data_IF_194749905691
#
_entry.id   IF_194749905691
#
_cell.length_a   1.000
_cell.length_b   1.000
_cell.length_c   1.000
_cell.angle_alpha   90.00
_cell.angle_beta   90.00
_cell.angle_gamma   90.00
#
_symmetry.space_group_name_H-M   'P 1'
#
loop_
_entity.id
_entity.type
_entity.pdbx_description
1 polymer ?
#
# COMPACT_ATOMS: atom_id res chain seq x y z
N UNK A 1 -6.67 1.27 -4.53
CA UNK A 1 -6.35 0.05 -5.23
C UNK A 1 -7.38 -1.04 -5.55
N UNK A 2 -7.18 -1.03 -6.61
CA UNK A 2 -7.64 -2.70 -7.41
C UNK A 2 -7.10 -3.54 -7.26
N UNK A 3 -7.51 -4.39 -6.82
CA UNK A 3 -6.67 -5.85 -6.72
C UNK A 3 -7.60 -6.42 -8.38
N UNK A 4 -6.66 -6.83 -8.89
CA UNK A 4 -7.25 -7.75 -10.26
C UNK A 4 -7.21 -9.28 -10.40
N UNK A 5 -5.97 -10.02 -9.52
CA UNK A 5 -6.29 -11.29 -9.61
C UNK A 5 -5.89 -11.97 -8.66
N UNK A 6 -5.56 -11.62 -7.19
CA UNK A 6 -5.03 -12.04 -6.20
C UNK A 6 -5.46 -11.37 -5.10
N UNK A 7 -5.58 -11.79 -3.56
CA UNK A 7 -5.84 -10.72 -2.58
C UNK A 7 -4.52 -9.62 -2.38
N UNK A 8 -4.58 -8.04 -2.47
CA UNK A 8 -3.77 -7.57 -1.88
C UNK A 8 -4.11 -6.56 -1.16
N UNK A 9 -3.41 -5.87 -0.20
CA UNK A 9 -3.53 -4.80 0.50
C UNK A 9 -2.61 -3.77 0.19
N UNK A 10 -2.43 -2.58 0.68
CA UNK A 10 -1.42 -1.31 0.79
C UNK A 10 -1.15 -0.90 1.88
N UNK A 11 -0.05 -0.82 2.58
CA UNK A 11 0.69 -0.17 3.77
C UNK A 11 1.48 0.51 3.51
N UNK A 12 1.61 1.31 4.50
CA UNK A 12 2.57 2.37 4.83
C UNK A 12 2.53 2.50 6.42
N UNK A 13 4.16 1.92 6.89
CA UNK A 13 4.01 1.30 8.30
C UNK A 13 4.17 2.89 9.18
N UNK A 14 5.24 4.07 8.22
CA UNK A 14 5.34 5.37 8.67
C UNK A 14 4.20 6.18 8.90
N UNK A 15 3.55 6.56 8.26
CA UNK A 15 1.89 6.64 8.23
C UNK A 15 0.57 5.66 8.88
N UNK A 16 0.84 4.53 9.72
CA UNK A 16 0.03 3.60 10.38
C UNK A 16 -1.08 3.38 8.90
N UNK A 17 -0.62 4.00 8.11
CA UNK A 17 -2.35 3.66 6.85
C UNK A 17 -1.85 1.90 6.53
N UNK A 18 -3.11 1.60 6.11
CA UNK A 18 -3.67 0.47 5.52
C UNK A 18 -4.96 0.20 5.29
N UNK A 19 -5.03 -0.05 3.88
CA UNK A 19 -6.17 -0.56 3.64
C UNK A 19 -6.91 -1.67 4.10
N UNK A 20 -8.41 -2.37 3.64
CA UNK A 20 -8.54 -3.56 3.80
C UNK A 20 -8.13 -4.18 2.56
N UNK A 21 -8.15 -5.72 3.19
CA UNK A 21 -7.48 -6.77 1.93
C UNK A 21 -9.19 -7.05 1.04
N UNK A 22 -8.41 -6.25 0.02
CA UNK A 22 -8.91 -6.32 -1.56
C UNK A 22 -8.96 -7.62 -1.88
N UNK A 23 -9.88 -8.04 -2.06
CA UNK A 23 -10.35 -9.67 -2.88
C UNK A 23 -10.09 -9.68 -4.14
N UNK A 24 -9.62 -10.60 -5.46
CA UNK A 24 -9.99 -10.67 -6.38
C UNK A 24 -10.71 -9.91 -7.18
N UNK A 25 -10.62 -9.02 -8.18
CA UNK A 25 -11.64 -7.85 -8.49
C UNK A 25 -12.34 -6.52 -7.75
N UNK A 26 -11.58 -6.89 -6.49
CA UNK A 26 -12.42 -5.86 -5.45
C UNK A 26 -11.07 -4.73 -5.65
N UNK A 27 -11.91 -3.58 -5.15
CA UNK A 27 -11.54 -2.22 -4.67
C UNK A 27 -11.41 -2.16 -3.54
N UNK A 28 -10.00 -1.91 -2.83
CA UNK A 28 -9.92 -1.09 -1.39
C UNK A 28 -9.71 0.31 -1.32
N UNK A 29 -10.03 1.09 -0.87
CA UNK A 29 -9.83 3.01 -0.72
C UNK A 29 -9.32 3.14 0.91
N UNK A 30 -8.49 4.31 0.64
CA UNK A 30 -8.08 4.38 2.30
C UNK A 30 -7.90 6.09 1.92
N UNK A 31 -8.06 7.21 2.84
CA UNK A 31 -7.60 8.25 2.74
C UNK A 31 -6.51 8.64 4.24
N UNK A 32 -5.52 9.87 3.28
CA UNK A 32 -4.58 9.84 4.89
C UNK A 32 -3.55 10.98 4.10
N UNK A 33 -3.08 11.90 4.98
CA UNK A 33 -3.03 13.19 4.89
C UNK A 33 -1.38 13.03 5.11
N UNK A 34 0.04 14.00 4.09
CA UNK A 34 0.71 13.91 4.19
C UNK A 34 1.37 15.03 4.72
N UNK A 35 2.09 15.46 5.37
CA UNK A 35 2.51 17.27 5.80
C UNK A 35 4.11 17.47 5.56
N UNK A 36 5.27 16.01 5.23
CA UNK A 36 6.66 16.33 4.92
C UNK A 36 6.78 16.16 3.36
N UNK A 37 7.71 16.40 3.01
CA UNK A 37 8.54 15.63 1.60
C UNK A 37 9.17 14.60 2.12
N UNK A 38 9.65 13.97 0.99
CA UNK A 38 10.61 12.80 1.66
C UNK A 38 10.02 11.47 0.51
N UNK A 39 10.48 10.36 1.03
CA UNK A 39 10.81 8.92 -0.08
C UNK A 39 9.69 7.78 1.77
N UNK A 40 8.53 7.48 1.17
CA UNK A 40 8.11 6.59 2.29
C UNK A 40 7.72 4.72 1.43
N UNK A 41 8.66 3.73 2.13
CA UNK A 41 7.46 2.92 1.26
C UNK A 41 6.58 2.40 1.39
N UNK A 42 5.62 1.84 0.47
CA UNK A 42 4.83 1.37 0.53
C UNK A 42 4.72 -0.44 0.11
N UNK A 43 3.92 -1.28 0.29
CA UNK A 43 4.01 -2.78 0.23
C UNK A 43 3.05 -3.46 0.63
N UNK A 44 2.68 -4.71 -0.07
CA UNK A 44 1.46 -5.97 0.31
C UNK A 44 2.04 -6.67 1.70
N UNK A 45 0.99 -6.70 2.66
CA UNK A 45 1.51 -7.34 3.84
C UNK A 45 0.56 -8.93 3.72
N UNK A 46 0.47 -9.59 2.44
CA UNK A 46 -0.11 -10.52 2.61
C UNK A 46 0.95 -11.73 2.36
N UNK A 47 1.08 -12.97 3.56
CA UNK A 47 2.27 -13.58 3.26
C UNK A 47 3.61 -12.98 2.87
N UNK A 48 4.29 -13.58 2.02
CA UNK A 48 5.35 -13.50 1.22
C UNK A 48 5.44 -12.43 0.14
N UNK A 49 4.52 -11.73 -0.21
CA UNK A 49 4.28 -10.82 -1.52
C UNK A 49 5.16 -9.22 -0.73
N UNK A 50 5.54 -9.06 0.23
CA UNK A 50 6.48 -8.37 0.31
C UNK A 50 8.44 -8.39 -0.05
N UNK A 51 8.05 -9.79 0.43
CA UNK A 51 9.69 -9.95 0.19
C UNK A 51 9.67 -10.86 -1.33
N UNK A 52 8.90 -11.26 -2.20
CA UNK A 52 8.82 -11.57 -3.22
C UNK A 52 8.77 -10.22 -4.38
N UNK A 53 8.68 -9.06 -3.60
CA UNK A 53 8.85 -7.33 -4.39
C UNK A 53 8.17 -6.92 -4.45
N UNK A 54 6.49 -7.29 -3.73
CA UNK A 54 5.46 -6.16 -3.68
C UNK A 54 5.52 -5.17 -3.00
N UNK A 55 6.49 -4.08 -3.13
CA UNK A 55 6.82 -3.10 -2.65
C UNK A 55 7.59 -2.18 -3.18
N UNK A 56 6.80 -0.60 -3.30
CA UNK A 56 7.12 0.51 -3.86
C UNK A 56 7.78 2.02 -3.03
N UNK A 57 8.17 2.81 -3.54
CA UNK A 57 8.23 4.16 -3.14
C UNK A 57 7.01 5.25 -3.22
N UNK A 58 6.43 5.44 -2.15
CA UNK A 58 5.57 6.95 -2.27
C UNK A 58 6.81 7.84 -2.03
N UNK A 59 6.94 8.83 -3.15
CA UNK A 59 7.70 10.07 -3.51
C UNK A 59 6.70 11.58 -2.66
N UNK A 60 6.93 12.24 -1.89
CA UNK A 60 6.00 13.15 -1.98
C UNK A 60 7.28 14.37 -1.98
N UNK A 61 6.91 14.88 -2.74
CA UNK A 61 7.53 16.50 -3.48
C UNK A 61 6.35 17.87 -3.07
N UNK A 62 6.77 18.79 -3.29
CA UNK A 62 5.98 20.10 -2.92
C UNK A 62 5.28 20.77 -4.06
#
# INVERSE_FOLDING_TARGET
MKSVDMMHDFVIDELGVRTRIAQAGEMAEVEFGVNKTGELEFYCSIGNHRDMGMVGTLIIEE
#
